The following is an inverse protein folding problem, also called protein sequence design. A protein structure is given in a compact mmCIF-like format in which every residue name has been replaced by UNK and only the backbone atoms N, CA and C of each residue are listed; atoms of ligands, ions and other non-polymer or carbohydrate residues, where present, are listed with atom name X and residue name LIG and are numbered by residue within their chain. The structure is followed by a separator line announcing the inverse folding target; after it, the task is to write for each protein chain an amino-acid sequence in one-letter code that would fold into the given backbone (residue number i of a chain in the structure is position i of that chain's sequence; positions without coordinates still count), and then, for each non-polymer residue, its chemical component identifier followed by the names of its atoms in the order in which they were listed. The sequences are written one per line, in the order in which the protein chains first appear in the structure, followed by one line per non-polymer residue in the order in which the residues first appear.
data_IF_872994013041
#
_entry.id   IF_872994013041
#
_cell.length_a   1.000
_cell.length_b   1.000
_cell.length_c   1.000
_cell.angle_alpha   90.00
_cell.angle_beta   90.00
_cell.angle_gamma   90.00
#
_symmetry.space_group_name_H-M   'P 1'
#
loop_
_entity.id
_entity.type
_entity.pdbx_description
1 polymer ?
#
# COMPACT_ATOMS: atom_id res chain seq x y z
N UNK A 1 19.48 -19.86 54.53
CA UNK A 1 19.58 -21.28 53.89
C UNK A 1 18.44 -22.10 52.75
N UNK A 2 18.72 -23.10 51.66
CA UNK A 2 19.83 -23.24 51.79
C UNK A 2 20.87 -22.40 50.42
N UNK A 3 20.60 -22.37 49.32
CA UNK A 3 21.34 -22.33 47.73
C UNK A 3 20.78 -21.31 46.99
N UNK A 4 21.52 -21.01 45.72
CA UNK A 4 22.83 -21.13 45.48
C UNK A 4 23.92 -20.02 44.68
N UNK A 5 24.98 -19.30 44.99
CA UNK A 5 25.65 -18.91 43.51
C UNK A 5 26.63 -20.10 43.26
N UNK A 6 26.75 -19.58 41.74
CA UNK A 6 28.12 -20.38 41.20
C UNK A 6 29.10 -19.41 40.44
N UNK A 7 30.12 -19.29 40.74
CA UNK A 7 31.45 -18.40 40.09
C UNK A 7 32.63 -18.97 39.69
N UNK A 8 32.38 -19.37 38.71
CA UNK A 8 33.78 -19.69 37.91
C UNK A 8 33.60 -19.73 36.24
N UNK A 9 34.96 -19.62 35.06
CA UNK A 9 35.76 -18.61 35.44
C UNK A 9 36.11 -17.58 34.30
N UNK A 10 37.28 -16.57 35.06
CA UNK A 10 37.46 -15.95 33.82
C UNK A 10 38.97 -16.62 33.30
N UNK A 11 38.90 -16.44 31.95
CA UNK A 11 39.86 -16.91 31.43
C UNK A 11 40.61 -15.46 30.67
N UNK A 12 41.43 -14.95 31.12
CA UNK A 12 42.44 -13.71 30.52
C UNK A 12 42.80 -13.98 28.86
N UNK A 13 41.94 -13.41 27.88
CA UNK A 13 42.71 -13.54 26.69
C UNK A 13 42.45 -11.82 26.76
N UNK A 14 43.73 -11.22 25.89
CA UNK A 14 44.45 -10.08 26.10
C UNK A 14 43.88 -9.64 24.34
N UNK A 15 42.79 -8.62 24.45
CA UNK A 15 41.94 -8.06 23.61
C UNK A 15 40.87 -7.24 23.48
N UNK A 16 41.20 -5.81 23.11
CA UNK A 16 40.68 -4.45 23.08
C UNK A 16 39.55 -4.77 23.11
N UNK A 17 38.44 -4.74 24.26
CA UNK A 17 37.00 -4.49 23.59
C UNK A 17 36.66 -2.94 24.24
N UNK A 18 36.09 -2.10 23.17
CA UNK A 18 35.67 -0.63 23.36
C UNK A 18 34.31 -1.00 24.12
N UNK A 19 33.78 -1.04 25.50
CA UNK A 19 32.47 -1.25 26.12
C UNK A 19 32.32 0.22 25.90
N UNK A 20 30.98 0.80 25.46
CA UNK A 20 30.77 2.40 24.91
C UNK A 20 29.34 1.98 25.97
N UNK A 21 29.52 2.90 27.48
CA UNK A 21 28.19 2.63 28.81
C UNK A 21 27.95 4.23 28.36
N UNK A 22 26.51 4.13 27.56
CA UNK A 22 25.85 5.42 28.09
C UNK A 22 25.25 5.57 29.10
N UNK A 23 25.83 6.01 30.39
CA UNK A 23 25.13 6.69 31.44
C UNK A 23 24.24 7.55 31.02
N UNK A 24 22.93 7.33 31.54
CA UNK A 24 21.75 8.70 32.12
C UNK A 24 22.14 9.55 33.02
N UNK A 25 22.74 10.76 33.36
CA UNK A 25 22.93 11.52 34.07
C UNK A 25 21.95 12.53 34.53
N UNK A 26 20.90 12.22 35.20
CA UNK A 26 19.72 13.03 35.30
C UNK A 26 20.06 14.83 36.63
N UNK A 27 20.29 15.25 35.75
CA UNK A 27 20.60 16.98 36.27
C UNK A 27 19.04 17.48 37.01
N UNK A 28 19.06 18.12 38.25
CA UNK A 28 17.95 18.72 38.70
C UNK A 28 16.99 19.67 38.03
N UNK A 29 16.15 19.99 38.22
CA UNK A 29 15.56 21.11 37.46
C UNK A 29 15.49 22.49 38.66
N UNK A 30 16.63 23.12 38.08
CA UNK A 30 16.22 24.72 38.76
C UNK A 30 15.46 25.54 38.19
N UNK A 31 14.62 26.17 38.96
CA UNK A 31 13.41 26.96 38.34
C UNK A 31 14.08 28.49 37.91
N UNK A 32 14.26 29.00 36.79
CA UNK A 32 14.79 30.25 35.93
C UNK A 32 13.21 30.51 35.82
N UNK A 33 12.86 32.02 35.61
CA UNK A 33 12.28 32.54 34.84
C UNK A 33 12.32 32.47 33.65
N UNK A 34 10.93 32.36 32.52
CA UNK A 34 10.98 32.28 31.05
C UNK A 34 11.80 33.92 30.62
N UNK A 35 12.78 33.97 30.18
CA UNK A 35 13.62 34.65 29.51
C UNK A 35 12.86 35.24 27.88
N UNK A 36 12.16 36.34 27.67
CA UNK A 36 11.52 35.87 26.50
C UNK A 36 12.25 36.99 25.85
N UNK A 37 13.57 36.34 25.12
CA UNK A 37 14.79 36.65 24.06
C UNK A 37 13.60 35.42 22.62
N UNK A 38 13.49 36.93 21.95
CA UNK A 38 12.85 36.17 20.50
C UNK A 38 14.20 35.91 19.87
N UNK A 39 14.40 33.77 19.90
CA UNK A 39 15.58 33.32 19.46
C UNK A 39 14.73 33.85 17.63
N UNK A 40 14.92 34.27 16.86
CA UNK A 40 15.16 34.11 15.15
C UNK A 40 15.50 33.25 14.67
N UNK A 41 15.42 32.06 14.82
CA UNK A 41 15.18 30.63 14.43
C UNK A 41 15.44 30.08 13.30
N UNK A 42 16.45 31.06 12.47
CA UNK A 42 16.28 30.95 10.78
C UNK A 42 16.48 29.17 10.76
N UNK A 43 15.39 28.99 10.18
CA UNK A 43 14.63 27.35 9.97
C UNK A 43 15.79 26.68 9.03
N UNK A 44 16.96 26.41 9.62
CA UNK A 44 18.04 25.53 9.26
C UNK A 44 17.45 24.14 8.42
N UNK A 45 17.38 24.96 6.76
CA UNK A 45 16.68 24.08 5.75
C UNK A 45 17.88 22.82 5.93
N UNK A 46 17.37 21.34 5.66
CA UNK A 46 18.22 20.31 5.99
C UNK A 46 18.55 20.15 4.13
N UNK A 47 19.73 20.96 3.78
CA UNK A 47 20.11 20.49 2.52
C UNK A 47 20.35 18.46 2.73
N UNK A 48 19.18 18.23 1.48
CA UNK A 48 19.36 16.49 1.34
C UNK A 48 19.96 16.58 0.04
N UNK A 49 21.38 15.72 -0.10
CA UNK A 49 22.18 15.46 -0.65
C UNK A 49 21.02 14.57 -2.52
N UNK A 50 20.22 14.32 -1.71
CA UNK A 50 19.44 13.20 -2.57
C UNK A 50 18.67 13.94 -3.91
N UNK A 51 19.19 13.90 -5.18
CA UNK A 51 18.64 14.63 -6.31
C UNK A 51 18.07 13.49 -7.15
N UNK A 52 16.81 13.85 -7.37
CA UNK A 52 15.39 13.21 -8.18
C UNK A 52 15.38 13.70 -9.41
N UNK A 53 15.99 12.41 -10.33
CA UNK A 53 15.67 12.29 -12.04
C UNK A 53 14.55 11.88 -12.57
N UNK A 54 13.79 12.17 -13.20
CA UNK A 54 13.07 11.09 -14.28
C UNK A 54 13.74 10.43 -14.83
N UNK A 55 13.50 9.41 -14.89
CA UNK A 55 13.99 8.21 -15.64
C UNK A 55 13.04 7.14 -16.92
N UNK A 56 11.47 7.67 -16.60
CA UNK A 56 10.55 6.85 -16.81
C UNK A 56 10.82 6.55 -18.74
N UNK A 57 11.01 7.84 -19.37
CA UNK A 57 11.35 7.66 -21.04
C UNK A 57 12.31 6.92 -21.33
N UNK A 58 13.68 7.70 -20.58
CA UNK A 58 15.05 6.36 -20.92
C UNK A 58 14.54 4.81 -20.39
N UNK A 59 13.86 4.68 -19.51
CA UNK A 59 13.61 3.10 -19.40
C UNK A 59 12.53 2.44 -20.03
N UNK A 60 11.53 3.17 -20.96
CA UNK A 60 10.79 2.76 -21.36
C UNK A 60 9.65 2.09 -21.26
N UNK A 61 9.32 3.67 -19.70
CA UNK A 61 8.09 2.80 -19.08
C UNK A 61 6.78 4.39 -19.88
N UNK A 62 6.35 4.50 -20.60
CA UNK A 62 5.36 4.93 -21.06
C UNK A 62 3.77 5.19 -20.56
N UNK A 63 3.62 5.43 -19.41
CA UNK A 63 2.08 5.31 -18.96
C UNK A 63 1.58 6.27 -17.55
N UNK A 64 0.30 6.60 -18.01
CA UNK A 64 -0.05 7.84 -17.38
C UNK A 64 -1.36 7.36 -16.53
N UNK A 65 -1.47 7.05 -15.35
CA UNK A 65 -2.81 6.77 -15.01
C UNK A 65 -3.41 7.77 -14.75
N UNK A 66 -5.27 7.37 -15.04
CA UNK A 66 -6.17 8.82 -14.97
C UNK A 66 -7.07 8.38 -13.73
N UNK A 67 -7.40 9.80 -12.72
CA UNK A 67 -7.83 9.67 -11.66
C UNK A 67 -9.54 10.51 -12.15
N UNK A 68 -9.90 10.50 -13.70
CA UNK A 68 -10.90 10.86 -13.99
C UNK A 68 -11.04 12.30 -14.10
N UNK A 69 -10.45 13.05 -13.17
CA UNK A 69 -10.66 14.79 -13.30
C UNK A 69 -11.30 15.37 -14.64
N UNK A 70 -10.47 14.79 -15.77
CA UNK A 70 -11.32 15.61 -16.77
C UNK A 70 -12.68 15.85 -16.71
N UNK A 71 -12.99 14.78 -16.28
CA UNK A 71 -15.08 14.89 -15.70
C UNK A 71 -15.39 16.02 -15.51
N UNK A 72 -14.82 16.83 -14.65
CA UNK A 72 -14.66 18.18 -13.62
C UNK A 72 -15.70 17.79 -12.66
N UNK A 73 -16.52 16.37 -12.23
CA UNK A 73 -17.35 16.40 -10.97
C UNK A 73 -17.18 16.80 -10.11
N UNK A 74 -15.74 16.80 -9.50
CA UNK A 74 -15.27 17.50 -8.14
C UNK A 74 -15.90 16.20 -7.29
N UNK A 75 -15.64 15.29 -7.24
CA UNK A 75 -15.81 13.81 -6.55
C UNK A 75 -14.55 13.54 -5.80
N UNK A 76 -14.56 12.87 -4.31
CA UNK A 76 -13.69 12.30 -3.62
C UNK A 76 -13.07 11.27 -4.35
N UNK A 77 -13.48 10.68 -5.64
CA UNK A 77 -12.67 9.57 -6.18
C UNK A 77 -11.58 10.28 -7.30
N UNK A 78 -11.97 11.41 -7.76
CA UNK A 78 -10.87 12.14 -8.80
C UNK A 78 -9.34 12.70 -7.73
N UNK A 79 -9.92 12.83 -6.17
CA UNK A 79 -8.83 13.49 -5.15
C UNK A 79 -7.87 11.99 -5.46
N UNK A 80 -7.97 10.87 -5.73
CA UNK A 80 -7.53 9.72 -5.12
C UNK A 80 -6.77 9.44 -6.95
N UNK A 81 -5.24 9.14 -6.30
CA UNK A 81 -4.32 8.90 -7.59
C UNK A 81 -4.42 6.75 -7.82
N UNK A 82 -3.24 6.51 -8.41
CA UNK A 82 -3.01 4.90 -8.48
C UNK A 82 -1.81 4.17 -7.68
N UNK A 83 -1.87 3.36 -7.21
CA UNK A 83 -0.13 3.06 -6.56
C UNK A 83 0.38 2.76 -7.38
N UNK A 84 1.52 1.90 -7.44
CA UNK A 84 2.54 0.59 -7.66
C UNK A 84 2.92 -0.53 -7.62
N UNK A 85 3.02 -1.29 -8.04
CA UNK A 85 3.75 -3.17 -7.35
C UNK A 85 4.74 -3.13 -8.11
N UNK A 86 5.71 -3.82 -7.73
CA UNK A 86 7.07 -4.95 -8.01
C UNK A 86 7.03 -6.12 -7.71
N UNK A 87 6.96 -6.73 -9.31
CA UNK A 87 7.22 -8.54 -9.12
C UNK A 87 8.01 -8.92 -9.87
N UNK A 88 8.49 -9.70 -9.48
CA UNK A 88 9.41 -10.77 -10.14
C UNK A 88 8.29 -11.95 -11.43
N UNK A 89 7.87 -11.31 -12.14
CA UNK A 89 6.37 -12.28 -12.53
C UNK A 89 6.72 -13.49 -13.38
N UNK A 90 7.90 -13.62 -14.07
CA UNK A 90 8.67 -14.45 -14.58
C UNK A 90 9.82 -15.19 -14.31
N UNK A 91 10.16 -14.49 -12.92
CA UNK A 91 11.65 -15.76 -12.45
C UNK A 91 12.92 -15.22 -12.96
N UNK A 92 12.94 -14.17 -13.86
CA UNK A 92 14.19 -14.27 -14.52
C UNK A 92 14.94 -13.22 -13.28
N UNK A 93 14.35 -12.68 -11.96
CA UNK A 93 15.61 -12.30 -11.04
C UNK A 93 15.61 -10.49 -11.59
N UNK A 94 14.83 -10.34 -11.86
CA UNK A 94 14.53 -8.72 -11.86
C UNK A 94 13.17 -8.09 -11.60
N UNK A 95 13.10 -7.12 -10.95
CA UNK A 95 11.73 -6.82 -11.05
C UNK A 95 11.09 -5.92 -12.04
N UNK A 96 10.12 -6.40 -12.37
CA UNK A 96 8.93 -5.35 -13.36
C UNK A 96 8.17 -4.38 -12.69
N UNK A 97 6.92 -3.92 -13.42
CA UNK A 97 6.81 -3.13 -12.61
C UNK A 97 5.36 -2.84 -13.04
N UNK A 98 4.42 -3.13 -11.96
CA UNK A 98 3.00 -2.62 -12.48
C UNK A 98 1.97 -1.78 -12.09
N UNK A 99 1.03 -0.86 -12.85
CA UNK A 99 0.68 -0.11 -13.06
C UNK A 99 -0.88 0.06 -12.67
N UNK A 100 -1.93 0.72 -11.62
CA UNK A 100 -2.87 0.49 -12.01
C UNK A 100 -3.73 1.35 -13.01
N UNK A 101 -4.68 1.60 -13.60
CA UNK A 101 -5.04 2.39 -14.62
C UNK A 101 -5.86 3.57 -14.23
N UNK A 102 -6.19 3.34 -12.91
CA UNK A 102 -7.51 4.22 -12.36
C UNK A 102 -8.82 4.01 -13.34
N UNK A 103 -9.06 4.94 -13.44
CA UNK A 103 -10.63 5.26 -14.03
C UNK A 103 -10.68 6.27 -14.65
N UNK A 104 -12.66 6.76 -15.38
CA UNK A 104 -12.67 8.02 -15.58
C UNK A 104 -14.08 7.68 -15.51
N UNK A 105 -14.95 8.95 -16.10
CA UNK A 105 -16.55 8.96 -16.28
C UNK A 105 -16.81 9.58 -17.41
N UNK A 106 -17.44 8.38 -18.42
CA UNK A 106 -17.95 8.59 -19.31
C UNK A 106 -19.49 8.53 -19.94
N UNK A 107 -19.65 8.27 -18.68
CA UNK A 107 -21.23 8.00 -18.82
C UNK A 107 -21.88 8.28 -17.20
N UNK A 108 -22.58 9.04 -17.06
CA UNK A 108 -23.19 9.26 -15.65
C UNK A 108 -23.92 8.61 -15.27
N UNK A 109 -24.72 7.72 -14.11
CA UNK A 109 -23.52 7.84 -13.12
C UNK A 109 -22.50 6.90 -12.89
N UNK A 110 -22.37 6.06 -13.07
CA UNK A 110 -20.49 5.45 -12.78
C UNK A 110 -19.60 5.63 -13.45
N UNK A 111 -18.18 5.34 -12.55
CA UNK A 111 -17.02 5.66 -13.31
C UNK A 111 -17.19 4.07 -13.62
N UNK A 112 -15.90 4.19 -15.04
CA UNK A 112 -15.67 2.65 -15.11
C UNK A 112 -14.03 2.48 -14.94
N UNK A 113 -13.69 1.65 -14.87
CA UNK A 113 -12.08 1.38 -14.91
C UNK A 113 -11.41 1.26 -16.13
N UNK A 114 -9.84 1.72 -15.80
CA UNK A 114 -9.07 1.60 -17.29
C UNK A 114 -7.72 0.77 -17.67
N UNK A 115 -7.65 0.19 -18.37
CA UNK A 115 -6.43 -0.62 -18.58
C UNK A 115 -4.97 -0.09 -17.57
N UNK A 116 -4.46 -1.35 -17.27
CA UNK A 116 -3.84 -1.38 -16.05
C UNK A 116 -2.50 -1.57 -16.74
N UNK A 117 -1.44 -1.29 -16.88
CA UNK A 117 -0.17 -1.52 -17.40
C UNK A 117 1.11 -2.46 -16.45
N UNK A 118 1.68 -3.51 -17.24
CA UNK A 118 2.54 -4.53 -16.44
C UNK A 118 4.25 -3.95 -17.69
N UNK A 119 5.29 -3.94 -17.15
CA UNK A 119 6.51 -3.70 -17.78
C UNK A 119 7.49 -4.50 -16.76
N UNK A 120 7.81 -5.72 -18.03
CA UNK A 120 8.53 -6.17 -17.94
C UNK A 120 10.33 -5.47 -18.26
N UNK A 121 11.41 -5.85 -16.51
CA UNK A 121 12.57 -5.59 -16.93
C UNK A 121 13.67 -6.29 -17.86
N UNK A 122 14.30 -5.84 -18.66
CA UNK A 122 14.80 -6.44 -19.91
C UNK A 122 16.27 -5.97 -19.35
N UNK A 123 16.66 -5.92 -18.09
CA UNK A 123 18.03 -5.34 -17.43
C UNK A 123 18.09 -3.93 -17.59
N UNK A 124 19.14 -3.68 -16.91
CA UNK A 124 19.63 -1.86 -17.05
C UNK A 124 18.43 -0.89 -16.66
N UNK A 125 17.57 -1.32 -16.40
CA UNK A 125 16.42 -0.43 -15.89
C UNK A 125 15.76 0.05 -17.26
N UNK A 126 15.96 -1.50 -18.17
CA UNK A 126 14.95 -0.94 -19.55
C UNK A 126 13.63 -1.99 -19.13
N UNK A 127 12.86 -1.25 -19.56
CA UNK A 127 11.25 -2.15 -19.61
C UNK A 127 10.56 -2.05 -20.94
N UNK A 128 9.76 -3.12 -21.08
CA UNK A 128 9.12 -3.43 -22.23
C UNK A 128 7.41 -3.52 -22.20
N UNK A 129 6.62 -3.01 -22.31
CA UNK A 129 5.38 -3.14 -22.50
C UNK A 129 4.97 -4.46 -22.58
N UNK A 130 4.57 -5.46 -21.32
CA UNK A 130 4.09 -6.73 -21.92
C UNK A 130 2.41 -7.15 -21.29
N UNK A 131 1.78 -5.79 -20.24
CA UNK A 131 0.50 -5.94 -20.08
C UNK A 131 -0.51 -7.23 -21.04
N UNK A 132 -0.76 -7.05 -22.40
CA UNK A 132 -1.99 -7.64 -23.07
C UNK A 132 -1.45 -9.03 -23.34
N UNK A 133 -0.02 -9.20 -23.21
CA UNK A 133 0.67 -10.26 -24.03
C UNK A 133 0.28 -11.36 -22.57
N UNK A 134 0.35 -10.32 -20.92
CA UNK A 134 0.16 -11.39 -19.67
C UNK A 134 -1.21 -11.56 -19.08
N UNK A 135 -2.27 -10.94 -19.68
CA UNK A 135 -3.60 -10.72 -19.76
C UNK A 135 -3.72 -10.08 -18.55
N UNK A 136 -3.54 -8.69 -17.99
CA UNK A 136 -3.49 -7.80 -16.78
C UNK A 136 -3.79 -6.41 -17.40
N UNK A 137 -4.16 -6.46 -18.89
CA UNK A 137 -4.21 -5.13 -19.71
C UNK A 137 -5.86 -4.55 -19.07
N UNK A 138 -6.57 -5.39 -18.64
CA UNK A 138 -8.36 -5.01 -18.24
C UNK A 138 -8.43 -4.67 -16.85
N UNK A 139 -9.64 -3.48 -16.64
CA UNK A 139 -9.82 -3.57 -15.34
C UNK A 139 -11.47 -3.13 -15.04
N UNK A 140 -12.22 -3.45 -14.62
CA UNK A 140 -13.66 -3.38 -14.85
C UNK A 140 -14.06 -2.19 -13.67
N UNK A 141 -13.33 -1.82 -12.92
CA UNK A 141 -13.42 -0.91 -12.31
C UNK A 141 -12.49 0.27 -12.14
N UNK A 142 -13.26 0.99 -11.21
CA UNK A 142 -11.92 2.63 -10.67
C UNK A 142 -10.74 2.04 -9.91
N UNK A 143 -9.74 1.90 -10.72
CA UNK A 143 -8.68 0.80 -9.59
C UNK A 143 -7.42 2.17 -8.61
N UNK A 144 -7.05 1.72 -7.66
CA UNK A 144 -6.21 2.41 -7.27
C UNK A 144 -4.95 1.91 -6.65
N UNK A 145 -4.64 1.20 -5.89
CA UNK A 145 -3.69 0.33 -4.99
C UNK A 145 -3.58 -1.07 -5.22
N UNK A 146 -2.08 -1.47 -5.78
CA UNK A 146 -2.19 -2.91 -6.09
C UNK A 146 -0.82 -3.63 -4.79
N UNK A 147 -0.95 -4.95 -4.89
CA UNK A 147 -0.48 -5.49 -3.82
C UNK A 147 0.30 -6.77 -4.17
N UNK A 148 1.56 -7.64 -3.84
CA UNK A 148 1.66 -8.58 -4.50
C UNK A 148 2.02 -9.95 -3.83
N UNK A 149 1.88 -10.75 -3.88
CA UNK A 149 1.80 -11.91 -2.96
C UNK A 149 2.10 -13.42 -3.43
N UNK A 150 1.95 -14.17 -3.09
CA UNK A 150 2.25 -15.91 -3.46
C UNK A 150 0.64 -16.18 -2.34
N UNK A 151 -0.44 -16.63 -3.35
CA UNK A 151 -1.80 -17.10 -2.27
C UNK A 151 -1.74 -18.10 -2.20
N UNK A 152 -1.36 -18.86 -3.65
CA UNK A 152 -1.50 -20.58 -3.44
C UNK A 152 -0.50 -21.33 -3.07
N UNK A 153 0.65 -20.37 -2.58
CA UNK A 153 2.09 -21.25 -2.57
C UNK A 153 2.37 -21.74 -3.31
N UNK A 154 2.37 -21.93 -4.60
CA UNK A 154 2.86 -22.34 -6.09
C UNK A 154 4.02 -21.62 -6.30
N UNK A 155 4.96 -20.61 -5.74
CA UNK A 155 6.06 -20.07 -5.80
C UNK A 155 5.99 -19.20 -7.12
N UNK A 156 4.84 -18.39 -7.59
CA UNK A 156 4.93 -17.27 -8.53
C UNK A 156 3.78 -16.23 -7.80
N UNK A 157 4.39 -15.26 -7.91
CA UNK A 157 4.17 -13.83 -7.27
C UNK A 157 2.31 -13.19 -8.43
N UNK A 158 1.32 -13.27 -6.96
CA UNK A 158 -0.18 -13.29 -7.60
C UNK A 158 0.22 -11.72 -7.42
N UNK A 159 -1.11 -10.78 -7.71
CA UNK A 159 -1.08 -9.38 -8.27
C UNK A 159 -2.77 -9.11 -7.75
N UNK A 160 -2.87 -8.85 -6.67
CA UNK A 160 -3.83 -7.85 -5.90
C UNK A 160 -4.44 -6.61 -6.60
N UNK A 161 -5.13 -6.15 -7.26
CA UNK A 161 -5.47 -4.74 -7.28
C UNK A 161 -6.69 -4.49 -6.50
N UNK A 162 -6.66 -3.13 -5.73
CA UNK A 162 -7.97 -2.63 -5.47
C UNK A 162 -8.13 -1.64 -5.74
N UNK A 163 -9.70 -1.27 -5.63
CA UNK A 163 -10.57 -0.01 -6.30
C UNK A 163 -11.49 0.17 -5.70
N UNK A 164 -12.29 1.29 -6.16
CA UNK A 164 -13.77 1.70 -5.87
C UNK A 164 -14.40 0.33 -6.59
N UNK A 165 -15.41 0.02 -5.88
CA UNK A 165 -16.49 -1.46 -6.27
C UNK A 165 -16.14 -2.58 -6.23
N UNK A 166 -14.68 -2.42 -6.45
CA UNK A 166 -13.61 -3.82 -6.67
C UNK A 166 -12.40 -4.13 -6.21
N UNK A 167 -12.81 -5.16 -5.93
CA UNK A 167 -11.06 -6.30 -6.49
C UNK A 167 -11.18 -6.77 -7.68
N UNK A 168 -9.77 -7.34 -7.76
CA UNK A 168 -9.47 -8.54 -8.94
C UNK A 168 -7.86 -8.95 -8.28
N UNK A 169 -8.04 -10.16 -8.07
CA UNK A 169 -7.09 -11.08 -7.93
C UNK A 169 -6.57 -11.54 -9.10
N UNK A 170 -5.79 -11.66 -9.96
CA UNK A 170 -4.67 -11.97 -10.76
C UNK A 170 -4.10 -12.99 -10.19
N UNK A 171 -4.24 -14.60 -10.48
CA UNK A 171 -3.20 -15.59 -9.99
C UNK A 171 -2.26 -15.45 -11.40
N UNK A 172 -0.64 -16.11 -10.95
CA UNK A 172 0.25 -16.12 -12.24
C UNK A 172 0.01 -17.90 -12.09
N UNK A 173 0.20 -17.67 -13.47
CA UNK A 173 0.17 -19.37 -14.06
C UNK A 173 1.52 -19.75 -14.42
N UNK A 174 2.43 -19.33 -13.91
CA UNK A 174 4.22 -19.58 -14.16
C UNK A 174 4.50 -19.76 -15.76
N UNK A 175 3.58 -19.33 -16.24
CA UNK A 175 4.20 -19.41 -17.77
C UNK A 175 4.15 -17.73 -18.27
N UNK A 176 4.11 -17.13 -17.49
CA UNK A 176 4.48 -15.65 -18.06
C UNK A 176 2.73 -14.84 -17.88
N UNK A 177 1.89 -15.45 -17.66
CA UNK A 177 0.68 -15.18 -18.26
C UNK A 177 -0.44 -14.91 -16.66
N UNK A 178 -1.16 -14.10 -16.66
CA UNK A 178 -2.18 -14.26 -15.30
C UNK A 178 -3.68 -14.67 -15.60
N UNK A 179 -4.57 -15.21 -14.73
CA UNK A 179 -6.05 -15.51 -14.72
C UNK A 179 -6.53 -14.45 -13.15
N UNK A 180 -7.59 -14.14 -13.90
CA UNK A 180 -8.21 -13.55 -13.26
C UNK A 180 -9.50 -14.57 -11.85
N UNK A 181 -9.12 -14.75 -11.01
CA UNK A 181 -9.69 -16.02 -9.81
C UNK A 181 -10.57 -15.17 -8.67
N UNK A 182 -10.49 -13.76 -9.07
CA UNK A 182 -11.48 -12.66 -7.83
C UNK A 182 -12.59 -13.44 -7.38
N UNK A 183 -13.28 -14.12 -8.32
CA UNK A 183 -14.69 -15.30 -8.17
C UNK A 183 -14.38 -16.27 -7.36
N UNK A 184 -13.43 -17.26 -7.43
CA UNK A 184 -12.82 -18.39 -6.83
C UNK A 184 -12.41 -18.13 -5.93
N UNK A 185 -11.70 -17.07 -5.33
CA UNK A 185 -10.81 -16.98 -4.03
C UNK A 185 -11.74 -16.38 -3.20
N UNK A 186 -13.22 -16.04 -3.51
CA UNK A 186 -13.90 -15.27 -2.82
C UNK A 186 -13.88 -13.99 -2.13
N UNK A 187 -12.89 -13.47 -2.79
CA UNK A 187 -12.38 -11.80 -2.58
C UNK A 187 -13.77 -10.84 -3.71
N UNK A 188 -15.05 -11.27 -3.36
CA UNK A 188 -16.26 -10.63 -4.07
C UNK A 188 -16.69 -9.31 -3.57
N UNK A 189 -15.65 -8.67 -2.97
CA UNK A 189 -16.08 -7.19 -2.18
C UNK A 189 -16.39 -6.51 -3.00
N UNK A 190 -17.09 -5.67 -2.80
CA UNK A 190 -18.05 -4.26 -3.41
C UNK A 190 -17.72 -3.06 -3.07
N UNK A 191 -16.90 -2.26 -2.20
CA UNK A 191 -16.76 -1.58 -1.05
C UNK A 191 -15.30 -0.59 -1.71
N UNK A 192 -15.15 0.47 -1.67
CA UNK A 192 -14.45 0.84 -1.72
C UNK A 192 -12.99 0.82 -0.72
N UNK A 193 -12.03 0.35 -1.47
CA UNK A 193 -10.58 -0.54 -1.22
C UNK A 193 -9.31 0.28 -1.80
N UNK A 194 -8.71 1.05 -0.88
CA UNK A 194 -7.31 2.06 -1.29
C UNK A 194 -6.27 1.73 -1.31
N UNK A 195 -6.20 0.26 -0.53
CA UNK A 195 -5.07 0.14 -0.41
C UNK A 195 -4.88 -1.43 0.18
N UNK A 196 -3.92 -2.37 0.20
CA UNK A 196 -3.67 -3.64 0.71
C UNK A 196 -3.03 -4.19 1.37
N UNK A 197 -2.53 -5.06 2.02
CA UNK A 197 -1.48 -5.33 2.88
C UNK A 197 -1.70 -6.84 3.05
N UNK A 198 -0.74 -7.93 2.17
CA UNK A 198 -0.28 -9.39 2.54
C UNK A 198 0.60 -9.55 3.89
N UNK A 199 -0.05 -11.11 4.67
CA UNK A 199 1.05 -11.25 6.06
C UNK A 199 0.22 -12.61 6.54
N UNK A 200 1.01 -13.09 7.37
CA UNK A 200 0.76 -14.38 7.71
C UNK A 200 0.41 -13.61 9.48
N UNK A 201 -0.67 -13.36 9.52
CA UNK A 201 -1.33 -12.48 10.55
C UNK A 201 -1.74 -13.53 12.25
N UNK A 202 -1.25 -14.93 11.69
CA UNK A 202 -2.26 -15.89 12.26
C UNK A 202 -1.01 -17.06 12.75
N UNK A 203 -0.06 -17.02 12.18
CA UNK A 203 1.29 -17.82 12.21
C UNK A 203 1.01 -19.01 11.54
N UNK A 204 0.24 -19.36 10.55
CA UNK A 204 0.39 -20.92 9.93
C UNK A 204 1.02 -20.94 8.68
N UNK A 205 1.79 -19.62 8.48
CA UNK A 205 2.47 -19.95 7.01
C UNK A 205 1.29 -19.51 5.96
N UNK A 206 0.60 -19.30 5.89
CA UNK A 206 -0.13 -18.73 4.70
C UNK A 206 -0.39 -17.43 4.57
N UNK A 207 -0.70 -16.88 3.53
CA UNK A 207 -0.71 -15.02 3.51
C UNK A 207 -2.01 -15.11 3.47
N UNK A 208 -2.76 -14.39 4.75
CA UNK A 208 -3.60 -13.39 5.10
C UNK A 208 -3.78 -11.83 4.06
N UNK A 209 -5.00 -11.65 4.46
CA UNK A 209 -5.23 -10.10 3.52
C UNK A 209 -5.95 -9.52 4.38
N UNK A 210 -4.93 -8.67 4.77
CA UNK A 210 -5.76 -6.57 4.92
C UNK A 210 -6.57 -5.67 3.63
N UNK A 211 -7.68 -5.29 3.85
CA UNK A 211 -7.76 -4.25 3.03
C UNK A 211 -8.38 -2.78 4.01
N UNK A 212 -7.87 -1.97 3.51
CA UNK A 212 -7.96 -0.65 3.69
C UNK A 212 -9.23 0.05 2.98
N UNK A 213 -10.63 0.24 3.70
CA UNK A 213 -11.14 0.84 3.01
C UNK A 213 -11.98 2.00 3.56
N UNK A 214 -12.28 2.92 2.51
CA UNK A 214 -12.05 4.28 2.46
C UNK A 214 -13.28 5.28 2.80
N UNK A 215 -14.34 5.15 2.31
CA UNK A 215 -15.08 6.31 2.66
C UNK A 215 -16.67 5.70 1.41
N UNK A 216 -18.23 5.65 2.05
CA UNK A 216 -19.35 5.08 1.53
C UNK A 216 -19.69 6.77 0.43
N UNK A 217 -19.24 6.55 -0.49
CA UNK A 217 -19.25 7.38 -1.71
C UNK A 217 -20.31 7.06 -3.01
N UNK A 218 -20.84 7.72 -3.16
CA UNK A 218 -21.79 7.47 -4.79
C UNK A 218 -22.63 8.91 -5.09
N UNK A 219 -22.25 9.12 -6.27
CA UNK A 219 -23.42 10.21 -6.89
C UNK A 219 -24.19 10.74 -6.32
N UNK A 220 -25.26 10.04 -5.43
CA UNK A 220 -26.17 10.03 -4.85
C UNK A 220 -25.84 10.48 -3.42
N UNK A 221 -24.55 10.58 -2.80
CA UNK A 221 -23.93 11.01 -1.49
C UNK A 221 -22.90 11.75 -1.43
N UNK A 222 -23.17 12.62 -2.98
CA UNK A 222 -21.85 13.75 -2.99
C UNK A 222 -22.18 14.53 -3.12
N UNK A 223 -21.73 15.26 -1.88
CA UNK A 223 -22.00 16.51 -1.42
C UNK A 223 -21.07 17.92 -2.23
N UNK A 224 -22.32 19.39 -2.49
CA UNK A 224 -21.23 20.18 -2.77
C UNK A 224 -20.65 20.85 -1.76
N UNK A 225 -19.15 20.94 -1.95
CA UNK A 225 -18.27 21.81 -0.86
C UNK A 225 -17.55 23.23 -1.60
N UNK A 226 -17.01 23.50 -0.86
CA UNK A 226 -16.49 25.22 -0.79
C UNK A 226 -15.20 25.09 -0.21
N UNK A 227 -14.03 25.24 -1.04
CA UNK A 227 -13.15 26.07 -0.23
C UNK A 227 -12.72 27.30 -1.19
N UNK A 228 -12.33 28.08 0.47
CA UNK A 228 -11.68 29.35 -0.05
C UNK A 228 -12.90 30.50 -1.09
N UNK A 229 -14.34 30.32 -1.16
CA UNK A 229 -15.41 30.55 -1.67
C UNK A 229 -15.57 29.73 -2.97
N UNK A 230 -14.96 28.93 -3.04
CA UNK A 230 -14.58 28.46 -4.79
C UNK A 230 -14.97 27.00 -4.22
N UNK A 231 -15.76 26.44 -5.24
CA UNK A 231 -16.41 25.10 -5.43
C UNK A 231 -15.41 23.76 -5.41
N UNK A 232 -15.21 22.79 -4.73
CA UNK A 232 -13.78 22.01 -4.33
C UNK A 232 -14.24 20.74 -3.91
N UNK A 233 -13.45 19.71 -3.68
CA UNK A 233 -14.05 18.28 -3.33
C UNK A 233 -13.61 18.33 -2.08
N UNK A 234 -14.72 17.44 -1.88
CA UNK A 234 -15.41 17.51 -0.57
C UNK A 234 -14.54 16.70 0.68
N UNK A 235 -13.84 17.61 1.40
CA UNK A 235 -12.72 16.80 2.69
C UNK A 235 -13.25 15.53 3.16
N UNK A 236 -12.23 14.40 3.43
CA UNK A 236 -12.92 12.83 3.77
C UNK A 236 -14.05 12.82 5.06
N UNK A 237 -13.66 13.56 6.11
CA UNK A 237 -14.78 13.72 7.10
C UNK A 237 -15.78 13.98 7.00
N UNK A 238 -16.50 14.75 5.90
CA UNK A 238 -18.34 14.78 5.62
C UNK A 238 -18.70 13.12 4.79
N UNK A 239 -17.60 12.29 4.65
CA UNK A 239 -18.58 11.31 4.29
C UNK A 239 -18.31 10.33 5.58
N UNK A 240 -19.70 8.81 5.38
CA UNK A 240 -19.78 8.01 6.31
C UNK A 240 -18.58 7.29 6.04
N UNK A 241 -17.76 6.58 7.29
CA UNK A 241 -16.41 5.79 6.91
C UNK A 241 -16.67 4.31 6.40
N UNK A 242 -16.17 3.59 5.73
CA UNK A 242 -16.31 2.21 5.35
C UNK A 242 -15.39 1.24 6.44
N UNK A 243 -15.27 0.49 7.10
CA UNK A 243 -14.75 -0.63 7.80
C UNK A 243 -13.60 -0.72 7.18
N UNK A 244 -12.91 -1.47 7.16
CA UNK A 244 -11.76 -2.57 6.98
C UNK A 244 -11.69 -4.00 6.91
N UNK A 245 -11.50 -4.48 6.04
CA UNK A 245 -11.90 -6.03 5.64
C UNK A 245 -10.58 -7.12 6.52
N UNK A 246 -10.12 -8.09 6.96
CA UNK A 246 -9.67 -8.76 7.23
C UNK A 246 -9.99 -10.25 6.49
N UNK A 247 -9.20 -10.83 5.79
CA UNK A 247 -9.63 -12.08 5.38
C UNK A 247 -8.32 -13.43 5.77
N UNK A 248 -8.80 -14.10 6.19
CA UNK A 248 -7.85 -15.46 6.57
C UNK A 248 -7.68 -16.35 5.23
N UNK A 249 -6.53 -16.18 4.73
CA UNK A 249 -6.26 -17.43 3.55
C UNK A 249 -6.11 -18.53 4.12
N UNK A 250 -6.13 -19.59 3.24
CA UNK A 250 -6.24 -21.32 2.80
C UNK A 250 -4.99 -22.08 2.21
N UNK A 251 -4.06 -21.12 1.72
CA UNK A 251 -3.19 -22.20 1.58
C UNK A 251 -3.77 -22.42 0.17
N UNK A 252 -4.38 -22.34 -0.82
CA UNK A 252 -4.96 -22.49 -1.93
C UNK A 252 -5.62 -21.63 -2.96
N UNK A 253 -5.24 -20.01 -2.83
CA UNK A 253 -5.62 -19.13 -3.25
C UNK A 253 -7.28 -19.03 -2.78
N UNK A 254 -7.84 -19.14 -1.72
CA UNK A 254 -8.50 -19.04 -1.05
C UNK A 254 -8.69 -18.41 -0.36
N UNK A 255 -10.17 -17.67 0.28
CA UNK A 255 -9.45 -16.52 1.37
C UNK A 255 -11.54 -16.74 1.83
N UNK A 256 -11.56 -16.62 3.15
CA UNK A 256 -12.47 -16.31 4.42
C UNK A 256 -12.39 -14.93 5.28
N UNK A 257 -13.43 -14.45 5.13
CA UNK A 257 -14.13 -13.15 5.92
C UNK A 257 -13.51 -13.40 7.40
N UNK A 258 -12.23 -12.55 8.09
CA UNK A 258 -12.61 -12.92 9.20
C UNK A 258 -12.66 -11.94 10.25
N UNK A 259 -12.91 -10.21 9.46
CA UNK A 259 -12.79 -9.27 10.11
C UNK A 259 -13.51 -9.27 11.34
N UNK A 260 -14.10 -10.07 11.61
CA UNK A 260 -15.34 -10.10 13.31
C UNK A 260 -14.45 -10.60 14.32
N UNK A 261 -13.56 -11.21 13.88
CA UNK A 261 -12.82 -12.60 14.45
C UNK A 261 -11.86 -11.59 15.16
N UNK A 262 -11.10 -10.98 14.29
CA UNK A 262 -9.95 -10.27 14.71
C UNK A 262 -10.15 -8.98 15.52
N UNK A 263 -11.75 -8.44 15.43
CA UNK A 263 -11.94 -7.46 16.05
C UNK A 263 -11.97 -6.36 15.47
N UNK A 264 -11.48 -6.17 14.58
CA UNK A 264 -11.06 -4.77 13.49
C UNK A 264 -12.42 -3.97 13.89
N UNK A 265 -11.64 -2.39 14.44
CA UNK A 265 -12.76 -1.83 14.85
C UNK A 265 -13.51 -0.79 13.52
N UNK A 266 -15.14 -0.47 13.46
CA UNK A 266 -15.75 -0.24 12.33
C UNK A 266 -15.45 1.31 12.52
N UNK A 267 -15.51 2.51 11.34
CA UNK A 267 -15.52 3.50 11.23
C UNK A 267 -14.01 3.95 10.96
N UNK A 268 -13.37 3.63 10.63
CA UNK A 268 -11.97 3.67 9.66
C UNK A 268 -12.61 4.88 8.23
N UNK A 269 -10.99 5.12 8.05
CA UNK A 269 -11.07 6.09 7.07
C UNK A 269 -9.66 6.00 6.37
N UNK A 270 -9.93 4.15 6.34
CA UNK A 270 -8.15 3.65 5.44
C UNK A 270 -7.91 4.08 4.26
N UNK A 271 -6.69 5.12 4.31
CA UNK A 271 -6.15 5.29 2.88
C UNK A 271 -5.27 4.61 2.21
N UNK A 272 -4.28 4.33 3.13
CA UNK A 272 -2.91 3.25 2.94
C UNK A 272 -2.60 2.82 4.09
N UNK A 273 -2.10 1.46 3.67
CA UNK A 273 -1.78 0.18 5.19
C UNK A 273 -0.07 0.17 4.72
N UNK A 274 0.66 0.07 5.51
CA UNK A 274 1.89 -0.89 5.49
C UNK A 274 1.74 -1.57 6.79
N UNK A 275 2.38 -2.75 6.20
CA UNK A 275 3.05 -3.78 6.89
C UNK A 275 4.24 -4.01 6.70
N UNK A 276 4.98 -4.72 8.39
CA UNK A 276 6.59 -4.56 8.35
C UNK A 276 6.76 -6.08 9.49
N UNK A 277 8.01 -6.51 9.38
CA UNK A 277 7.86 -7.55 10.86
C UNK A 277 7.35 -8.41 10.41
N UNK A 278 6.90 -8.62 9.35
CA UNK A 278 6.40 -9.90 8.69
C UNK A 278 7.01 -11.34 8.64
#
# INVERSE_FOLDING_TARGET
MPHRSVCSQILLGYGIVFTIVSGCESRPAGRGAPDQSADSGAASIVSTAAQFRDVAEDAGIHFVPRNGQAAGHLTILESLGTGAALLDYDQDGLLDVFLPGGGEFTQTPEPIGLPAALFRNTGELKFSAVAAAAGVDSCAFYSHGACVGDVDSDGFPDLLVTGYRGLLLYRNRGDGTFVDETNASGLTLRSWSTSSAWGDANGDGVLDLYLANYVDWSFEKHPVCHMQGHRDICAPKVFEPLSDKFYLGHGDGTFRDATAEVGLVAGGKGLGVVAADL
#
